data_IF_207739468597
#
_entry.id   IF_207739468597
#
_cell.length_a   1.000
_cell.length_b   1.000
_cell.length_c   1.000
_cell.angle_alpha   90.00
_cell.angle_beta   90.00
_cell.angle_gamma   90.00
#
_symmetry.space_group_name_H-M   'P 1'
#
loop_
_entity.id
_entity.type
_entity.pdbx_description
1 polymer ?
#
# COMPACT_ATOMS: atom_id res chain seq x y z
N UNK A 1 6.77 18.54 1.84
CA UNK A 1 6.65 17.36 2.02
C UNK A 1 5.23 17.10 0.93
N UNK A 2 5.39 16.37 0.03
CA UNK A 2 3.93 15.83 -0.36
C UNK A 2 2.94 15.08 -0.04
N UNK A 3 1.29 15.59 0.26
CA UNK A 3 0.59 14.88 0.57
C UNK A 3 0.73 13.53 0.14
N UNK A 4 -0.09 12.53 0.65
CA UNK A 4 -0.56 11.14 -0.01
C UNK A 4 -1.42 11.36 -1.24
N UNK A 5 -2.78 12.48 -1.36
CA UNK A 5 -2.91 12.02 -2.37
C UNK A 5 -2.07 13.22 -3.36
N UNK A 6 -1.18 13.60 -3.35
CA UNK A 6 -0.36 14.20 -4.46
C UNK A 6 1.13 13.11 -5.08
N UNK A 7 1.31 11.93 -3.92
CA UNK A 7 2.02 10.90 -4.62
C UNK A 7 1.98 10.41 -5.82
N UNK A 8 2.50 10.15 -6.80
CA UNK A 8 2.66 9.17 -8.17
C UNK A 8 2.96 8.67 -8.22
N UNK A 9 2.44 7.49 -9.03
CA UNK A 9 2.75 6.09 -9.27
C UNK A 9 4.30 5.81 -10.03
N UNK A 10 5.26 5.12 -9.35
CA UNK A 10 6.58 4.78 -9.50
C UNK A 10 7.48 4.37 -8.73
N UNK A 11 8.65 3.91 -8.67
CA UNK A 11 9.15 3.81 -7.30
C UNK A 11 9.80 4.09 -6.25
N UNK A 12 9.33 5.13 -5.73
CA UNK A 12 9.55 6.01 -4.57
C UNK A 12 8.24 6.01 -3.54
N UNK A 13 6.73 6.28 -4.81
CA UNK A 13 5.81 5.33 -3.82
C UNK A 13 5.57 3.92 -3.53
N UNK A 14 6.15 3.44 -4.47
CA UNK A 14 6.46 1.62 -4.43
C UNK A 14 6.83 1.35 -2.84
N UNK A 15 7.93 2.12 -2.75
CA UNK A 15 9.21 2.10 -1.51
C UNK A 15 7.64 2.52 -0.28
N UNK A 16 7.16 3.41 -0.14
CA UNK A 16 6.60 3.73 0.12
C UNK A 16 5.61 3.01 1.07
N UNK A 17 5.01 2.43 0.31
CA UNK A 17 3.68 1.32 0.20
C UNK A 17 4.27 0.12 1.01
N UNK A 18 5.95 -0.29 0.58
CA UNK A 18 6.18 -1.53 1.16
C UNK A 18 6.60 -1.56 2.62
N UNK A 19 7.33 0.24 2.59
CA UNK A 19 7.41 0.54 4.51
C UNK A 19 6.11 0.49 4.63
N UNK A 20 4.95 0.76 4.45
CA UNK A 20 3.75 1.04 5.05
C UNK A 20 2.78 -0.78 5.46
N UNK A 21 3.55 -1.32 4.47
CA UNK A 21 2.99 -2.87 4.90
C UNK A 21 4.39 -3.45 5.77
N UNK A 22 4.86 -2.59 6.25
CA UNK A 22 5.76 -3.60 7.27
C UNK A 22 7.43 -4.00 6.76
N UNK A 23 7.54 -3.65 5.59
CA UNK A 23 8.91 -4.07 4.89
C UNK A 23 10.02 -3.53 5.44
N UNK A 24 10.91 -4.16 5.83
CA UNK A 24 12.20 -3.61 6.03
C UNK A 24 13.30 -3.33 5.09
N UNK A 25 13.95 -2.73 4.96
CA UNK A 25 15.26 -2.52 4.58
C UNK A 25 16.30 -3.60 4.60
N UNK A 26 16.69 -4.35 3.32
CA UNK A 26 17.86 -5.36 3.61
C UNK A 26 18.97 -5.17 3.03
N UNK A 27 20.02 -4.80 3.50
CA UNK A 27 21.10 -3.91 3.24
C UNK A 27 22.48 -4.88 3.49
N UNK A 28 22.05 -5.84 4.33
CA UNK A 28 23.80 -6.38 5.11
C UNK A 28 24.05 -7.63 3.88
N UNK A 29 25.40 -7.51 3.85
CA UNK A 29 25.88 -8.42 2.99
C UNK A 29 25.38 -9.91 2.76
N UNK A 30 25.14 -10.32 3.45
CA UNK A 30 24.17 -11.86 3.92
C UNK A 30 22.93 -11.43 2.85
N UNK A 31 21.90 -10.45 3.17
CA UNK A 31 20.64 -10.24 2.38
C UNK A 31 21.00 -10.00 0.98
N UNK A 32 21.97 -8.97 1.05
CA UNK A 32 22.98 -8.50 -1.22
C UNK A 32 22.96 -10.25 -1.74
N UNK A 33 23.75 -11.68 -0.97
CA UNK A 33 23.80 -12.59 -1.59
C UNK A 33 22.85 -13.30 -1.65
N UNK A 34 21.75 -12.98 -1.38
CA UNK A 34 20.46 -13.89 -2.20
C UNK A 34 19.12 -13.32 -2.36
N UNK A 35 19.24 -11.82 -2.87
CA UNK A 35 18.60 -11.14 -3.41
C UNK A 35 17.89 -10.99 -4.42
N UNK A 36 16.59 -10.73 -5.04
CA UNK A 36 16.28 -10.99 -6.09
C UNK A 36 15.75 -10.04 -6.56
N UNK A 37 15.75 -9.70 -8.18
CA UNK A 37 15.30 -8.49 -8.33
C UNK A 37 16.37 -7.11 -8.52
N UNK A 38 15.71 -5.99 -8.81
CA UNK A 38 16.57 -4.85 -8.71
C UNK A 38 16.64 -4.18 -7.25
N UNK A 39 17.49 -3.03 -7.24
CA UNK A 39 17.40 -2.39 -5.47
C UNK A 39 16.18 -1.32 -5.63
N UNK A 40 15.84 -0.97 -4.28
CA UNK A 40 16.64 -1.07 -3.69
C UNK A 40 15.64 -2.35 -2.84
N UNK A 41 16.44 -3.59 -1.71
CA UNK A 41 16.21 -4.66 -1.68
C UNK A 41 15.17 -4.41 -0.30
N UNK A 42 14.70 -5.22 -0.18
CA UNK A 42 13.15 -5.26 1.22
C UNK A 42 13.49 -6.72 1.82
N UNK A 43 13.05 -7.27 3.40
CA UNK A 43 12.58 -8.01 3.60
C UNK A 43 10.84 -8.05 3.11
N UNK A 44 10.26 -8.87 1.97
CA UNK A 44 9.55 -9.37 2.01
C UNK A 44 8.71 -10.24 1.76
N UNK A 45 7.65 -11.11 2.35
CA UNK A 45 6.96 -12.35 2.75
C UNK A 45 8.02 -13.59 3.12
N UNK A 46 9.56 -13.30 3.80
CA UNK A 46 10.42 -13.91 4.13
C UNK A 46 11.11 -13.96 3.16
N UNK A 47 11.47 -13.23 2.44
CA UNK A 47 12.79 -13.04 0.86
C UNK A 47 13.31 -11.72 0.92
N UNK A 48 14.47 -11.79 0.36
CA UNK A 48 15.32 -10.07 0.21
C UNK A 48 14.69 -10.49 -1.52
N UNK A 49 14.29 -8.99 -1.52
CA UNK A 49 13.53 -8.66 -3.26
C UNK A 49 13.35 -7.20 -3.24
N UNK A 50 13.62 -6.75 -4.88
CA UNK A 50 13.10 -5.37 -5.18
C UNK A 50 11.36 -5.43 -4.98
N UNK A 51 11.71 -4.59 -4.81
CA UNK A 51 10.01 -3.43 -3.91
C UNK A 51 8.71 -3.86 -5.56
N UNK A 52 8.08 -4.74 -5.22
CA UNK A 52 7.23 -4.51 -6.56
C UNK A 52 6.48 -3.56 -6.72
N UNK A 53 6.09 -3.14 -8.41
CA UNK A 53 5.08 -2.79 -8.59
C UNK A 53 3.74 -2.10 -8.18
N UNK A 54 3.71 -1.63 -7.19
CA UNK A 54 2.17 -1.31 -6.58
C UNK A 54 1.67 -0.31 -7.22
N UNK A 55 2.32 0.52 -7.30
CA UNK A 55 1.17 1.91 -8.46
C UNK A 55 1.05 1.56 -9.72
N UNK A 56 1.95 0.81 -10.67
CA UNK A 56 1.66 0.28 -11.32
C UNK A 56 0.95 -0.96 -12.05
N UNK A 57 1.03 -2.32 -11.47
CA UNK A 57 0.39 -3.57 -12.06
C UNK A 57 -0.20 -3.93 -11.11
N UNK A 58 -1.62 -4.49 -11.61
CA UNK A 58 -2.59 -5.08 -10.92
C UNK A 58 -2.29 -6.34 -9.89
N UNK A 59 -2.13 -6.76 -10.03
CA UNK A 59 -0.93 -7.93 -9.39
C UNK A 59 -0.68 -7.24 -7.91
N UNK A 60 0.46 -6.44 -8.14
CA UNK A 60 1.18 -6.27 -6.95
C UNK A 60 -0.33 -5.09 -6.24
N UNK A 61 -1.07 -4.35 -6.63
CA UNK A 61 -1.78 -3.26 -6.61
C UNK A 61 -2.79 -4.54 -5.28
N UNK A 62 -2.94 -5.76 -5.94
CA UNK A 62 -3.74 -6.48 -5.21
C UNK A 62 -3.02 -7.28 -3.77
N UNK A 63 -2.06 -7.37 -3.55
CA UNK A 63 -1.41 -7.20 -2.28
C UNK A 63 -1.64 -6.07 -1.28
N UNK A 64 -1.87 -5.05 -1.37
CA UNK A 64 -1.86 -4.03 -1.33
C UNK A 64 -3.46 -4.55 -0.57
N UNK A 65 -4.55 -4.41 -1.43
CA UNK A 65 -5.90 -4.82 -1.24
C UNK A 65 -6.21 -5.93 0.03
N UNK A 66 -4.91 -7.08 -0.38
CA UNK A 66 -5.02 -8.24 0.54
C UNK A 66 -4.52 -8.01 1.99
N UNK A 67 -3.49 -6.75 2.17
CA UNK A 67 -2.81 -6.26 3.26
C UNK A 67 -4.23 -5.54 4.16
N UNK A 68 -4.62 -4.38 3.62
CA UNK A 68 -5.71 -4.01 4.16
C UNK A 68 -6.99 -5.02 4.86
N UNK A 69 -7.57 -5.74 3.60
CA UNK A 69 -8.52 -7.00 4.31
C UNK A 69 -8.04 -7.62 5.51
N UNK A 70 -6.41 -7.48 5.78
CA UNK A 70 -5.66 -8.57 6.85
C UNK A 70 -5.96 -7.48 8.30
N UNK A 71 -6.76 -6.82 7.97
CA UNK A 71 -6.16 -5.44 9.21
C UNK A 71 -7.62 -5.28 9.96
N UNK A 72 -8.68 -5.69 8.82
CA UNK A 72 -10.02 -5.85 9.17
C UNK A 72 -11.09 -4.44 8.28
N UNK A 73 -10.49 -4.41 7.13
CA UNK A 73 -10.91 -3.19 6.49
C UNK A 73 -11.48 -3.63 5.30
N UNK A 74 -13.22 -3.66 5.06
CA UNK A 74 -13.16 -3.50 3.61
C UNK A 74 -13.26 -2.64 2.44
N UNK A 75 -12.68 -3.20 1.40
CA UNK A 75 -12.34 -2.22 0.36
C UNK A 75 -13.44 -1.72 -0.75
N UNK A 76 -13.51 -0.98 -1.11
CA UNK A 76 -14.90 -0.85 -1.96
C UNK A 76 -13.90 -0.10 -3.21
N UNK A 77 -14.69 0.08 -4.76
CA UNK A 77 -13.48 0.49 -5.44
C UNK A 77 -14.56 0.75 -6.49
N UNK A 78 -14.46 1.95 -7.05
CA UNK A 78 -15.41 2.38 -8.41
C UNK A 78 -14.65 3.61 -9.30
N UNK A 79 -15.52 3.37 -10.77
CA UNK A 79 -14.71 4.29 -11.60
C UNK A 79 -16.09 5.53 -11.68
N UNK A 80 -15.55 6.72 -11.73
CA UNK A 80 -16.78 7.92 -12.24
C UNK A 80 -16.89 7.86 -13.60
N UNK A 81 -16.06 6.87 -14.48
CA UNK A 81 -16.55 6.86 -15.88
C UNK A 81 -15.39 8.14 -16.91
N UNK A 82 -14.58 8.36 -16.00
CA UNK A 82 -13.76 9.41 -17.03
C UNK A 82 -12.39 9.49 -16.56
N UNK A 83 -11.74 8.04 -16.50
CA UNK A 83 -10.39 7.78 -16.06
C UNK A 83 -10.02 7.71 -14.91
N UNK A 84 -10.86 8.44 -13.85
CA UNK A 84 -10.42 8.41 -12.72
C UNK A 84 -11.19 7.42 -11.39
N UNK A 85 -10.33 6.52 -10.86
CA UNK A 85 -10.95 5.30 -9.63
C UNK A 85 -11.04 5.97 -8.52
N UNK A 86 -11.82 6.14 -7.78
CA UNK A 86 -11.99 5.61 -6.13
C UNK A 86 -11.65 4.35 -5.46
N UNK A 87 -11.10 4.52 -4.42
CA UNK A 87 -11.25 3.67 -3.37
C UNK A 87 -11.39 3.89 -2.17
N UNK A 88 -12.28 3.27 -1.36
CA UNK A 88 -12.96 3.21 0.07
C UNK A 88 -12.27 2.45 0.67
N UNK A 89 -12.09 2.53 2.04
CA UNK A 89 -12.25 1.04 3.08
C UNK A 89 -12.71 1.85 4.69
N UNK A 90 -13.52 0.95 4.73
CA UNK A 90 -14.28 1.33 6.22
C UNK A 90 -13.93 -0.07 6.91
N UNK A 91 -13.72 0.23 8.06
CA UNK A 91 -13.38 -0.52 9.47
C UNK A 91 -14.85 -1.54 9.58
N UNK A 92 -14.24 -3.09 9.43
CA UNK A 92 -15.36 -3.89 9.87
C UNK A 92 -15.67 -4.01 11.47
N UNK A 93 -16.72 -4.51 11.88
CA UNK A 93 -17.50 -4.45 12.93
C UNK A 93 -16.49 -4.66 13.98
N UNK A 94 -15.72 -5.92 13.58
CA UNK A 94 -14.74 -6.56 14.30
C UNK A 94 -14.12 -5.56 15.14
N UNK A 95 -13.86 -4.56 14.41
CA UNK A 95 -12.59 -3.70 15.19
C UNK A 95 -13.69 -3.05 15.68
N UNK A 96 -12.56 -2.18 16.74
CA UNK A 96 -12.93 -1.02 18.02
C UNK A 96 -13.29 0.08 17.75
N UNK A 97 -12.81 0.24 16.50
CA UNK A 97 -13.00 1.68 15.90
C UNK A 97 -14.16 1.61 14.45
N UNK A 98 -15.20 0.81 14.42
CA UNK A 98 -15.58 0.61 13.14
C UNK A 98 -16.43 1.50 12.97
N UNK A 99 -16.64 2.28 13.81
CA UNK A 99 -17.59 3.90 13.51
C UNK A 99 -16.39 5.18 13.02
N UNK A 100 -15.35 4.46 12.90
CA UNK A 100 -14.65 6.34 12.88
C UNK A 100 -13.34 5.75 11.86
N UNK A 101 -12.92 4.48 12.00
CA UNK A 101 -12.18 4.52 10.83
C UNK A 101 -12.18 4.09 9.24
N UNK A 102 -12.52 5.12 8.39
CA UNK A 102 -13.11 5.31 7.61
C UNK A 102 -11.84 6.36 6.38
N UNK A 103 -11.55 5.74 5.57
CA UNK A 103 -10.36 6.23 4.46
C UNK A 103 -10.94 6.04 2.91
N UNK A 104 -10.41 7.26 2.36
CA UNK A 104 -10.79 7.21 0.65
C UNK A 104 -9.96 8.04 0.09
N UNK A 105 -9.27 7.50 -1.19
CA UNK A 105 -8.70 7.96 -1.96
C UNK A 105 -9.02 8.05 -3.50
N UNK A 106 -8.63 8.95 -4.06
CA UNK A 106 -8.74 9.07 -5.76
C UNK A 106 -7.37 9.06 -6.60
N UNK A 107 -7.57 8.52 -7.60
CA UNK A 107 -6.22 8.70 -8.63
C UNK A 107 -6.87 8.48 -9.66
N UNK A 108 -6.17 8.40 -11.15
CA UNK A 108 -5.87 7.92 -12.61
C UNK A 108 -6.15 6.45 -12.78
N UNK A 109 -5.00 6.15 -11.99
CA UNK A 109 -5.55 4.73 -11.94
C UNK A 109 -6.13 3.67 -10.85
N UNK A 110 -6.31 2.62 -11.32
CA UNK A 110 -7.17 1.90 -9.64
C UNK A 110 -5.30 1.77 -8.63
N UNK A 111 -4.51 0.97 -9.42
CA UNK A 111 -3.51 0.61 -8.47
C UNK A 111 -3.00 1.79 -7.70
N UNK A 112 -2.69 3.07 -8.32
CA UNK A 112 -2.44 4.63 -7.56
C UNK A 112 -3.41 5.16 -6.76
N UNK A 113 -4.44 4.32 -6.35
CA UNK A 113 -5.70 4.69 -5.58
C UNK A 113 -5.46 3.83 -4.43
N UNK A 114 -5.37 2.82 -4.58
CA UNK A 114 -5.23 1.57 -3.63
C UNK A 114 -4.34 2.16 -3.31
N UNK A 115 -3.15 2.36 -3.52
CA UNK A 115 -1.19 2.61 -2.89
C UNK A 115 -2.10 3.86 -1.90
N UNK A 116 -2.43 4.97 -2.45
CA UNK A 116 -2.58 6.11 -1.90
C UNK A 116 -4.03 5.96 -0.59
N UNK A 117 -4.86 4.83 -0.62
CA UNK A 117 -5.62 4.73 0.33
C UNK A 117 -5.02 3.59 1.31
N UNK A 118 -4.39 2.86 0.95
CA UNK A 118 -3.20 2.26 2.04
C UNK A 118 -2.10 3.36 2.47
N UNK A 119 -1.35 3.94 2.01
CA UNK A 119 -1.28 4.53 2.97
C UNK A 119 -1.44 5.64 4.23
N UNK A 120 -2.83 6.46 3.76
CA UNK A 120 -3.66 6.88 4.62
C UNK A 120 -4.17 5.70 5.83
N UNK A 121 -4.16 4.66 5.78
CA UNK A 121 -4.31 3.85 6.70
C UNK A 121 -3.33 3.33 7.58
N UNK A 122 -2.35 3.14 7.23
CA UNK A 122 -0.78 2.78 7.35
C UNK A 122 -0.40 3.91 8.74
N UNK A 123 -0.80 5.13 8.25
CA UNK A 123 -0.26 6.41 9.06
C UNK A 123 -1.65 6.52 10.07
N UNK A 124 -2.99 5.95 9.92
CA UNK A 124 -3.78 5.76 10.91
C UNK A 124 -3.81 4.80 12.14
N UNK A 125 -3.06 3.79 11.46
CA UNK A 125 -2.92 2.92 12.52
C UNK A 125 -1.79 2.77 12.95
N UNK A 126 -0.32 3.96 12.49
CA UNK A 126 0.90 4.01 13.85
C UNK A 126 0.66 4.90 14.27
N UNK A 127 -0.58 5.84 13.92
CA UNK A 127 -1.24 6.64 15.76
C UNK A 127 -1.79 6.33 16.41
N UNK A 128 -2.56 4.98 16.21
CA UNK A 128 -2.94 4.25 17.03
C UNK A 128 -2.19 3.44 18.69
N UNK A 129 -1.14 3.05 17.65
CA UNK A 129 -0.24 1.75 18.10
C UNK A 129 0.60 2.74 19.46
#
# INVERSE_FOLDING_TARGET
>A
MASIDELVAGPETDVLVAEAMGAKPANTMEDLMVAVGAPPYYHLDGHVRGVPNYTIAPSAGRIVVTWLQSLYYNVKMWSDGQEWWVVEVVAFLARDDYNHAQFSAGAETLELAICRVGLKVAEYERSRG
#
